data_IF_545633708145
#
_entry.id   IF_545633708145
#
_cell.length_a   1.000
_cell.length_b   1.000
_cell.length_c   1.000
_cell.angle_alpha   90.00
_cell.angle_beta   90.00
_cell.angle_gamma   90.00
#
_symmetry.space_group_name_H-M   'P 1'
#
loop_
_entity.id
_entity.type
_entity.pdbx_description
1 polymer ?
#
# COMPACT_ATOMS: atom_id res chain seq x y z
N UNK A 1 11.92 -10.46 -3.39
CA UNK A 1 11.35 -9.68 -2.21
C UNK A 1 9.96 -10.46 -2.04
N UNK A 2 9.72 -10.66 -0.96
CA UNK A 2 8.33 -10.73 -0.20
C UNK A 2 8.00 -9.56 0.19
N UNK A 3 6.34 -9.72 0.30
CA UNK A 3 5.65 -9.21 1.28
C UNK A 3 6.21 -8.69 2.55
N UNK A 4 6.88 -9.73 3.29
CA UNK A 4 7.20 -9.44 4.70
C UNK A 4 9.13 -8.79 4.60
N UNK A 5 9.55 -8.95 3.41
CA UNK A 5 11.22 -8.32 3.05
C UNK A 5 10.73 -6.72 3.01
N UNK A 6 9.80 -6.52 2.02
CA UNK A 6 9.67 -5.11 1.97
C UNK A 6 8.52 -4.71 2.96
N UNK A 7 7.78 -5.04 3.85
CA UNK A 7 7.74 -4.83 4.95
C UNK A 7 8.37 -3.86 6.12
N UNK A 8 9.22 -5.11 6.44
CA UNK A 8 10.41 -5.02 7.01
C UNK A 8 11.53 -3.74 6.48
N UNK A 9 11.78 -3.54 5.16
CA UNK A 9 12.87 -2.50 4.35
C UNK A 9 11.64 -1.27 4.90
N UNK A 10 10.65 -1.12 4.84
CA UNK A 10 9.72 0.35 4.90
C UNK A 10 9.78 0.47 6.82
N UNK A 11 9.73 -0.52 7.30
CA UNK A 11 9.96 0.07 8.97
C UNK A 11 11.25 0.18 9.21
N UNK A 12 12.30 -0.25 8.87
CA UNK A 12 13.57 -0.19 9.27
C UNK A 12 14.14 0.89 9.01
N UNK A 13 13.11 1.67 7.38
CA UNK A 13 13.56 3.21 6.86
C UNK A 13 12.55 4.27 7.86
N UNK A 14 11.15 4.15 8.18
CA UNK A 14 11.04 5.18 8.13
C UNK A 14 9.48 5.36 9.32
N UNK A 15 9.57 4.01 9.93
CA UNK A 15 9.20 3.80 11.52
C UNK A 15 8.74 4.81 12.03
N UNK A 16 10.07 4.90 12.77
CA UNK A 16 10.25 6.38 13.69
C UNK A 16 9.55 7.70 13.43
N UNK A 17 9.72 8.06 12.36
CA UNK A 17 8.79 8.92 12.00
C UNK A 17 7.11 8.93 11.37
N UNK A 18 6.94 7.98 11.39
CA UNK A 18 5.80 7.48 10.88
C UNK A 18 4.61 7.48 11.81
N UNK A 19 5.48 6.30 13.21
CA UNK A 19 5.20 6.40 14.15
C UNK A 19 4.65 7.83 15.03
N UNK A 20 5.76 8.91 15.33
CA UNK A 20 5.78 10.05 15.43
C UNK A 20 4.78 10.64 15.04
N UNK A 21 4.21 10.71 13.21
CA UNK A 21 3.47 11.52 12.90
C UNK A 21 1.87 10.83 12.78
N UNK A 22 1.48 9.58 13.39
CA UNK A 22 0.12 8.89 14.24
C UNK A 22 -0.62 8.75 13.28
N UNK A 23 -1.70 7.65 13.09
CA UNK A 23 -2.01 6.81 12.42
C UNK A 23 -3.21 7.37 11.35
N UNK A 24 -4.21 9.02 12.37
CA UNK A 24 -4.95 9.57 11.20
C UNK A 24 -3.93 10.49 10.13
N UNK A 25 -3.24 11.27 10.46
CA UNK A 25 -2.03 11.61 9.38
C UNK A 25 -1.44 10.78 8.32
N UNK A 26 -1.30 9.57 8.61
CA UNK A 26 -0.67 8.76 8.38
C UNK A 26 -1.68 7.94 7.27
N UNK A 27 -2.59 8.40 7.09
CA UNK A 27 -3.82 7.31 6.31
C UNK A 27 -4.37 8.74 5.50
N UNK A 28 -3.76 10.00 5.94
CA UNK A 28 -4.33 11.34 5.08
C UNK A 28 -2.90 11.08 3.69
N UNK A 29 -1.46 10.99 4.15
CA UNK A 29 -0.80 10.62 2.86
C UNK A 29 -1.22 9.59 1.85
N UNK A 30 -1.34 8.23 2.57
CA UNK A 30 -2.28 7.42 1.70
C UNK A 30 -3.52 7.41 1.01
N UNK A 31 -4.30 8.32 1.44
CA UNK A 31 -5.13 8.92 0.77
C UNK A 31 -4.71 9.97 -0.97
N UNK A 32 -4.03 10.66 -0.56
CA UNK A 32 -2.78 11.28 -1.46
C UNK A 32 -2.97 10.18 -2.13
N UNK A 33 -1.88 9.72 -2.46
CA UNK A 33 -1.35 8.68 -2.80
C UNK A 33 -2.61 7.69 -4.19
N UNK A 34 -3.64 7.21 -3.47
CA UNK A 34 -4.79 7.19 -4.13
C UNK A 34 -5.54 8.40 -4.76
N UNK A 35 -5.40 9.25 -5.06
CA UNK A 35 -5.58 10.16 -5.79
C UNK A 35 -4.55 10.27 -6.67
N UNK A 36 -3.42 10.52 -6.24
CA UNK A 36 -2.72 10.21 -7.06
C UNK A 36 -2.10 9.19 -8.60
N UNK A 37 -2.73 8.08 -7.79
CA UNK A 37 -3.08 6.83 -8.60
C UNK A 37 -4.07 6.94 -9.83
N UNK A 38 -5.20 7.62 -9.04
CA UNK A 38 -6.66 7.64 -9.66
C UNK A 38 -6.31 8.85 -11.06
N UNK A 39 -5.37 9.79 -10.52
CA UNK A 39 -5.45 10.28 -11.98
C UNK A 39 -4.23 9.61 -12.81
N UNK A 40 -3.54 9.11 -12.52
CA UNK A 40 -2.62 8.42 -13.84
C UNK A 40 -3.48 7.61 -14.06
N UNK A 41 -4.14 6.80 -13.50
CA UNK A 41 -5.23 5.61 -14.22
C UNK A 41 -6.14 6.10 -15.14
N UNK A 42 -6.75 7.20 -14.76
CA UNK A 42 -7.53 8.48 -15.97
C UNK A 42 -6.53 8.65 -17.34
N UNK A 43 -5.14 8.27 -16.93
CA UNK A 43 -4.75 8.94 -18.38
C UNK A 43 -4.23 7.69 -19.24
N UNK A 44 -4.24 6.82 -18.22
CA UNK A 44 -4.00 5.46 -18.53
C UNK A 44 -5.74 4.87 -19.81
N UNK A 45 -6.52 5.15 -18.86
CA UNK A 45 -8.11 4.75 -19.93
C UNK A 45 -7.56 5.69 -21.29
N UNK A 46 -7.24 6.70 -21.03
CA UNK A 46 -7.66 8.09 -22.35
C UNK A 46 -6.25 7.76 -23.46
N UNK A 47 -4.95 6.48 -23.11
CA UNK A 47 -4.14 6.45 -24.06
C UNK A 47 -3.37 7.68 -23.99
N UNK A 48 -2.87 8.55 -23.17
CA UNK A 48 -1.82 9.67 -22.58
C UNK A 48 -0.89 9.28 -21.48
N UNK A 49 -1.19 8.25 -20.86
CA UNK A 49 -0.13 7.94 -19.65
C UNK A 49 1.14 7.77 -19.81
N UNK A 50 2.06 8.42 -19.03
CA UNK A 50 3.00 8.12 -18.11
C UNK A 50 3.39 7.00 -17.42
N UNK A 51 3.85 5.84 -17.98
CA UNK A 51 3.91 4.34 -17.51
C UNK A 51 4.45 4.67 -16.65
N UNK A 52 6.04 5.62 -16.23
CA UNK A 52 7.19 5.45 -15.51
C UNK A 52 6.14 6.20 -14.19
N UNK A 53 5.38 6.97 -14.42
CA UNK A 53 4.39 7.60 -13.02
C UNK A 53 3.26 6.85 -12.56
N UNK A 54 2.74 6.26 -13.38
CA UNK A 54 1.73 5.38 -13.04
C UNK A 54 2.55 3.82 -12.16
N UNK A 55 3.88 3.77 -12.58
CA UNK A 55 4.36 2.49 -11.82
C UNK A 55 4.60 2.83 -10.60
N UNK A 56 5.45 4.09 -10.20
CA UNK A 56 5.42 5.14 -8.89
C UNK A 56 4.09 5.09 -8.28
N UNK A 57 3.29 5.81 -8.50
CA UNK A 57 1.71 5.66 -7.76
C UNK A 57 1.48 3.93 -7.28
N UNK A 58 1.86 3.02 -7.76
CA UNK A 58 1.36 1.77 -7.75
C UNK A 58 1.95 0.95 -6.39
N UNK A 59 3.19 1.62 -5.73
CA UNK A 59 4.52 1.64 -5.60
C UNK A 59 3.83 2.11 -3.89
N UNK A 60 3.95 3.78 -4.39
CA UNK A 60 3.55 4.43 -3.51
C UNK A 60 2.38 4.59 -2.11
N UNK A 61 1.39 3.65 -3.30
CA UNK A 61 0.18 3.72 -2.11
C UNK A 61 0.34 2.09 -1.90
N UNK A 62 1.29 1.22 -2.32
CA UNK A 62 1.81 0.12 -1.56
C UNK A 62 2.38 0.00 -0.33
N UNK A 63 3.42 1.28 -0.61
CA UNK A 63 4.19 1.73 0.48
C UNK A 63 3.58 2.15 1.56
N UNK A 64 2.75 3.70 1.50
CA UNK A 64 2.04 3.67 2.95
C UNK A 64 0.72 3.21 3.24
N UNK A 65 0.16 2.32 2.65
CA UNK A 65 -0.30 0.56 3.04
C UNK A 65 0.39 0.20 4.22
N UNK A 66 1.70 -0.38 3.74
CA UNK A 66 2.53 -0.90 4.31
C UNK A 66 2.90 -0.13 5.72
N UNK A 67 3.07 1.24 5.53
CA UNK A 67 3.76 2.27 6.86
C UNK A 67 2.52 2.27 7.99
N UNK A 68 1.37 1.76 7.71
CA UNK A 68 0.07 1.70 8.18
C UNK A 68 0.09 0.48 9.19
N UNK A 69 0.31 -0.37 8.34
CA UNK A 69 0.49 -1.83 9.04
C UNK A 69 1.55 -1.78 10.08
N UNK A 70 2.31 -1.41 9.11
CA UNK A 70 3.92 -1.04 10.69
C UNK A 70 3.67 -0.43 11.72
N UNK A 71 2.87 0.56 11.44
CA UNK A 71 2.43 1.95 12.77
C UNK A 71 1.42 0.68 13.60
N UNK A 72 0.49 0.02 13.04
CA UNK A 72 -0.86 -0.46 13.86
C UNK A 72 -0.27 -2.30 14.06
N UNK A 73 1.30 -2.37 14.14
CA UNK A 73 1.52 -3.92 14.52
C UNK A 73 1.11 -5.09 13.48
N UNK A 74 0.68 -4.71 12.33
CA UNK A 74 0.14 -6.23 11.42
C UNK A 74 0.99 -6.45 10.73
N UNK A 75 1.32 -7.89 10.89
CA UNK A 75 1.82 -8.50 9.70
C UNK A 75 0.96 -8.55 8.41
N UNK A 76 1.61 -7.60 7.24
CA UNK A 76 0.84 -8.40 6.11
C UNK A 76 0.85 -9.33 5.56
N UNK A 77 1.81 -10.68 5.41
CA UNK A 77 1.81 -11.55 4.84
C UNK A 77 0.56 -12.53 5.71
N UNK A 78 0.40 -12.48 7.13
CA UNK A 78 -0.26 -13.32 7.60
C UNK A 78 -1.51 -13.00 7.59
N UNK A 79 -1.55 -11.51 7.30
CA UNK A 79 -3.11 -11.10 7.03
C UNK A 79 -3.85 -11.23 5.69
N UNK A 80 -2.50 -11.32 4.76
CA UNK A 80 -3.06 -11.86 3.30
C UNK A 80 -3.33 -13.59 3.31
N UNK A 81 -2.20 -14.28 4.05
CA UNK A 81 -2.71 -15.74 4.12
C UNK A 81 -3.68 -16.49 4.85
N UNK A 82 -4.16 -15.55 5.85
CA UNK A 82 -5.46 -16.06 6.60
C UNK A 82 -6.59 -15.59 5.63
N UNK A 83 -6.57 -14.54 5.29
CA UNK A 83 -7.75 -13.75 4.39
C UNK A 83 -7.88 -14.51 3.27
N UNK A 84 -6.68 -15.24 2.15
CA UNK A 84 -7.11 -15.21 0.72
C UNK A 84 -6.60 -16.39 0.39
N UNK A 85 -5.81 -17.22 1.49
CA UNK A 85 -4.64 -18.35 0.86
C UNK A 85 -5.10 -19.97 1.72
N UNK A 86 -5.43 -19.56 3.16
CA UNK A 86 -5.54 -20.44 4.45
C UNK A 86 -6.74 -21.53 3.64
N UNK A 87 -8.24 -21.05 3.44
CA UNK A 87 -9.25 -21.64 2.96
C UNK A 87 -9.76 -21.62 1.63
N UNK A 88 -8.83 -20.74 1.06
CA UNK A 88 -9.07 -20.61 -0.72
C UNK A 88 -10.03 -19.48 -1.15
N UNK A 89 -9.67 -18.94 0.21
CA UNK A 89 -9.92 -16.80 0.27
C UNK A 89 -11.91 -16.92 -0.17
N UNK A 90 -12.09 -15.68 0.05
CA UNK A 90 -13.87 -15.56 0.06
C UNK A 90 -14.05 -15.41 -1.17
N UNK A 91 -15.05 -16.14 -1.64
CA UNK A 91 -15.81 -16.22 -2.93
C UNK A 91 -15.80 -14.72 -3.96
N UNK A 92 -15.16 -14.60 -4.86
CA UNK A 92 -15.42 -13.05 -5.14
C UNK A 92 -17.41 -12.44 -5.21
N UNK A 93 -17.60 -11.68 -4.34
CA UNK A 93 -18.71 -10.99 -4.14
C UNK A 93 -18.55 -10.23 -5.68
N UNK A 94 -19.43 -10.02 -6.60
CA UNK A 94 -19.85 -9.08 -7.28
C UNK A 94 -20.18 -7.81 -7.24
#
# INVERSE_FOLDING_TARGET
MTIREFQALIRARYFDTDAERGIAKTFLWLSEEFGELAHALGKYERGDADMANLREEFADVFAWMTTLANVTDIDLTDAVHEKYIQDGGPKGAK
#
